data_IF_784597881012
#
_entry.id   IF_784597881012
#
_cell.length_a   1.000
_cell.length_b   1.000
_cell.length_c   1.000
_cell.angle_alpha   90.00
_cell.angle_beta   90.00
_cell.angle_gamma   90.00
#
_symmetry.space_group_name_H-M   'P 1'
#
loop_
_entity.id
_entity.type
_entity.pdbx_description
1 polymer ?
#
# COMPACT_ATOMS: atom_id res chain seq x y z
N UNK A 1 -45.37 5.07 -18.95
CA UNK A 1 -44.43 4.68 -19.98
C UNK A 1 -44.82 3.20 -20.52
N UNK A 2 -45.63 3.00 -21.92
CA UNK A 2 -46.50 2.02 -22.21
C UNK A 2 -45.03 0.67 -22.46
N UNK A 3 -43.88 0.78 -22.40
CA UNK A 3 -42.70 0.18 -22.57
C UNK A 3 -42.50 -0.51 -21.00
N UNK A 4 -42.56 -0.25 -20.15
CA UNK A 4 -42.60 -0.98 -18.64
C UNK A 4 -43.53 -1.68 -18.72
N UNK A 5 -45.08 -1.33 -18.45
CA UNK A 5 -46.56 -2.03 -18.77
C UNK A 5 -46.35 -3.09 -19.52
N UNK A 6 -45.68 -2.79 -21.02
CA UNK A 6 -45.37 -4.25 -21.69
C UNK A 6 -44.63 -5.58 -21.00
N UNK A 7 -43.49 -4.98 -20.84
CA UNK A 7 -42.54 -5.80 -19.82
C UNK A 7 -43.09 -6.70 -18.55
N UNK A 8 -43.92 -6.06 -17.89
CA UNK A 8 -44.59 -6.19 -16.70
C UNK A 8 -45.81 -7.95 -17.03
N UNK A 9 -46.54 -7.60 -18.11
CA UNK A 9 -47.28 -7.98 -18.78
C UNK A 9 -46.73 -9.20 -19.75
N UNK A 10 -45.86 -9.02 -20.29
CA UNK A 10 -45.53 -10.13 -20.79
C UNK A 10 -44.16 -11.01 -19.58
N UNK A 11 -43.82 -10.61 -18.32
CA UNK A 11 -43.60 -11.30 -17.15
C UNK A 11 -44.37 -11.90 -16.78
N UNK A 12 -45.30 -10.99 -16.44
CA UNK A 12 -46.35 -11.54 -15.25
C UNK A 12 -47.41 -13.18 -15.52
N UNK A 13 -47.25 -13.38 -16.55
CA UNK A 13 -47.91 -14.99 -17.00
C UNK A 13 -46.68 -15.70 -16.59
N UNK A 14 -45.38 -15.23 -17.25
CA UNK A 14 -44.17 -15.88 -17.11
C UNK A 14 -43.49 -16.10 -15.60
N UNK A 15 -43.83 -16.25 -14.54
CA UNK A 15 -43.37 -16.03 -13.03
C UNK A 15 -41.79 -17.34 -12.99
N UNK A 16 -42.11 -18.34 -13.54
CA UNK A 16 -41.02 -19.20 -13.62
C UNK A 16 -39.72 -18.36 -14.45
N UNK A 17 -40.07 -18.54 -15.66
CA UNK A 17 -38.68 -17.03 -16.27
C UNK A 17 -37.91 -15.90 -15.90
N UNK A 18 -38.92 -15.58 -15.17
CA UNK A 18 -38.73 -14.34 -14.55
C UNK A 18 -37.58 -14.54 -13.38
N UNK A 19 -38.06 -15.35 -12.75
CA UNK A 19 -37.17 -16.30 -11.18
C UNK A 19 -36.01 -16.41 -11.80
N UNK A 20 -36.01 -17.59 -13.13
CA UNK A 20 -34.89 -17.68 -13.67
C UNK A 20 -33.72 -16.80 -14.10
N UNK A 21 -34.11 -16.25 -14.67
CA UNK A 21 -33.30 -15.21 -15.25
C UNK A 21 -32.40 -14.38 -14.07
N UNK A 22 -33.67 -13.98 -12.85
CA UNK A 22 -33.17 -13.52 -11.41
C UNK A 22 -32.19 -13.97 -11.18
N UNK A 23 -32.05 -15.18 -10.78
CA UNK A 23 -31.43 -15.99 -10.29
C UNK A 23 -29.97 -16.23 -11.35
N UNK A 24 -29.85 -16.53 -12.52
CA UNK A 24 -29.20 -16.86 -13.30
C UNK A 24 -27.91 -15.52 -12.80
N UNK A 25 -29.11 -13.85 -13.50
CA UNK A 25 -28.16 -12.99 -13.32
C UNK A 25 -27.62 -12.84 -12.05
N UNK A 26 -27.77 -13.20 -10.34
CA UNK A 26 -27.30 -12.94 -9.28
C UNK A 26 -25.85 -14.15 -9.02
N UNK A 27 -26.52 -15.69 -9.43
CA UNK A 27 -25.24 -16.44 -9.72
C UNK A 27 -24.00 -16.04 -10.45
N UNK A 28 -24.24 -15.34 -11.99
CA UNK A 28 -23.23 -14.62 -12.75
C UNK A 28 -23.04 -13.68 -11.82
N UNK A 29 -23.46 -12.76 -11.44
CA UNK A 29 -22.62 -11.92 -10.82
C UNK A 29 -21.50 -12.54 -9.75
N UNK A 30 -22.11 -13.18 -8.61
CA UNK A 30 -21.45 -13.34 -7.88
C UNK A 30 -20.39 -14.35 -8.16
N UNK A 31 -20.70 -15.15 -9.46
CA UNK A 31 -19.23 -16.01 -9.80
C UNK A 31 -18.59 -14.89 -10.16
N UNK A 32 -18.93 -13.81 -11.16
CA UNK A 32 -17.80 -12.92 -11.48
C UNK A 32 -17.43 -12.19 -10.67
N UNK A 33 -17.86 -11.40 -9.27
CA UNK A 33 -16.93 -11.59 -8.18
C UNK A 33 -15.93 -11.95 -7.46
N UNK A 34 -16.05 -13.37 -7.47
CA UNK A 34 -14.69 -14.46 -7.35
C UNK A 34 -13.27 -14.56 -7.65
N UNK A 35 -13.77 -14.16 -9.24
CA UNK A 35 -12.45 -13.89 -9.79
C UNK A 35 -12.05 -12.24 -10.75
N UNK A 36 -12.73 -11.39 -10.16
CA UNK A 36 -11.62 -10.02 -9.59
C UNK A 36 -10.41 -9.97 -8.45
N UNK A 37 -9.71 -8.92 -8.55
CA UNK A 37 -8.51 -8.93 -8.17
C UNK A 37 -8.65 -7.64 -7.49
N UNK A 38 -9.13 -7.28 -5.90
CA UNK A 38 -9.35 -5.73 -5.21
C UNK A 38 -7.94 -5.79 -4.88
N UNK A 39 -7.76 -4.29 -5.39
CA UNK A 39 -6.67 -3.56 -5.32
C UNK A 39 -6.89 -2.56 -4.17
N UNK A 40 -5.91 -2.56 -3.31
CA UNK A 40 -5.97 -1.67 -2.54
C UNK A 40 -4.52 -0.02 -2.43
N UNK A 41 -4.26 0.09 -3.54
CA UNK A 41 -3.39 0.38 -3.88
C UNK A 41 -3.66 2.16 -4.34
N UNK A 42 -3.21 2.79 -3.16
CA UNK A 42 -3.82 4.25 -3.64
C UNK A 42 -2.89 4.82 -4.85
N UNK A 43 -1.64 4.34 -4.89
CA UNK A 43 -1.14 4.93 -5.60
C UNK A 43 -1.67 5.10 -7.41
N UNK A 44 -2.51 3.83 -7.69
CA UNK A 44 -2.46 3.24 -9.06
C UNK A 44 -4.47 3.94 -9.17
N UNK A 45 -4.76 4.83 -7.83
CA UNK A 45 -5.79 5.40 -8.27
C UNK A 45 -5.51 6.30 -8.82
N UNK A 46 -4.46 7.02 -8.40
CA UNK A 46 -3.75 8.61 -9.08
C UNK A 46 -3.97 8.47 -10.57
N UNK A 47 -4.83 9.81 -10.92
CA UNK A 47 -4.20 9.63 -12.73
C UNK A 47 -3.30 9.69 -13.37
N UNK A 48 -2.61 8.56 -14.16
CA UNK A 48 -1.53 9.08 -15.04
C UNK A 48 -1.72 10.50 -15.97
N UNK A 49 -2.06 11.29 -15.89
CA UNK A 49 -1.94 12.79 -16.41
C UNK A 49 -1.13 13.78 -16.46
N UNK A 50 -0.36 13.38 -16.06
CA UNK A 50 1.19 13.96 -15.46
C UNK A 50 1.17 15.26 -15.25
N UNK A 51 0.17 15.18 -13.92
CA UNK A 51 0.00 15.95 -13.06
C UNK A 51 1.18 16.10 -12.40
N UNK A 52 1.68 17.52 -11.28
CA UNK A 52 2.78 17.21 -10.82
C UNK A 52 2.80 16.47 -9.39
N UNK A 53 1.45 16.61 -8.77
CA UNK A 53 0.80 15.33 -7.81
C UNK A 53 1.03 13.81 -8.06
N UNK A 54 0.64 13.57 -9.14
CA UNK A 54 0.91 12.07 -9.53
C UNK A 54 2.42 12.11 -9.85
N UNK A 55 3.33 12.64 -10.49
CA UNK A 55 4.41 12.91 -10.82
C UNK A 55 5.68 12.99 -9.20
N UNK A 56 5.37 13.77 -8.47
CA UNK A 56 5.93 13.98 -7.35
C UNK A 56 5.44 12.87 -6.20
N UNK A 57 4.55 12.18 -6.49
CA UNK A 57 3.68 10.94 -5.79
C UNK A 57 4.79 9.46 -6.75
N UNK A 58 5.01 9.78 -7.52
CA UNK A 58 5.80 8.16 -8.42
C UNK A 58 7.71 8.54 -7.82
N UNK A 59 7.47 10.13 -7.77
CA UNK A 59 9.27 9.90 -7.43
C UNK A 59 9.46 9.27 -5.86
N UNK A 60 8.22 9.82 -4.72
CA UNK A 60 8.31 9.76 -3.60
C UNK A 60 8.09 7.98 -3.11
N UNK A 61 7.93 7.61 -4.36
CA UNK A 61 7.41 5.93 -4.51
C UNK A 61 8.81 5.05 -4.99
N UNK A 62 9.45 5.80 -5.42
CA UNK A 62 10.99 5.53 -6.04
C UNK A 62 11.88 5.75 -5.04
N UNK A 63 11.94 6.65 -4.06
CA UNK A 63 12.46 7.10 -3.21
C UNK A 63 13.81 6.39 -2.51
N UNK A 64 14.96 6.08 -2.58
CA UNK A 64 15.55 4.65 -1.75
C UNK A 64 15.15 4.55 -0.13
N UNK A 65 14.38 5.31 0.71
CA UNK A 65 14.03 5.12 1.90
C UNK A 65 12.95 4.76 1.83
N UNK A 66 11.65 4.48 0.77
CA UNK A 66 11.05 4.22 0.90
C UNK A 66 10.52 2.18 1.05
N UNK A 67 11.98 1.81 -0.10
CA UNK A 67 12.04 0.38 -0.20
C UNK A 67 13.22 -0.39 1.40
N UNK A 68 12.86 0.57 2.06
CA UNK A 68 14.62 0.08 2.97
C UNK A 68 13.54 -0.28 4.37
N UNK A 69 13.89 -1.49 4.78
CA UNK A 69 13.42 -1.73 6.37
C UNK A 69 14.62 -1.88 7.28
N UNK A 70 14.42 -1.39 8.26
CA UNK A 70 15.16 -1.48 9.84
C UNK A 70 14.33 -2.76 10.63
N UNK A 71 15.21 -3.49 10.76
CA UNK A 71 14.66 -4.62 11.69
C UNK A 71 16.01 -4.52 13.20
N UNK A 72 15.42 -3.96 14.21
CA UNK A 72 16.44 -4.22 15.44
C UNK A 72 15.98 -5.71 15.97
N UNK A 73 17.27 -6.24 16.25
CA UNK A 73 17.28 -7.13 17.07
C UNK A 73 17.56 -6.77 18.22
N UNK A 74 17.23 -6.96 19.51
CA UNK A 74 17.54 -6.91 21.31
C UNK A 74 17.31 -8.68 21.88
N UNK A 75 18.32 -8.80 22.67
CA UNK A 75 18.66 -9.88 23.49
C UNK A 75 18.88 -9.75 24.38
N UNK A 76 18.84 -10.75 25.61
CA UNK A 76 18.73 -10.76 27.25
C UNK A 76 20.33 -10.84 27.49
N UNK A 77 20.87 -10.01 28.46
CA UNK A 77 22.30 -9.79 29.02
C UNK A 77 22.98 -11.36 28.76
N UNK A 78 23.83 -11.51 27.87
CA UNK A 78 24.64 -12.57 27.46
C UNK A 78 24.34 -13.00 25.95
N UNK A 79 23.43 -12.75 25.60
CA UNK A 79 22.72 -13.42 24.12
C UNK A 79 23.35 -12.96 22.89
N UNK A 80 24.16 -14.44 22.26
CA UNK A 80 24.77 -13.69 21.04
C UNK A 80 24.02 -12.85 19.79
N UNK A 81 23.82 -11.93 19.83
CA UNK A 81 23.03 -10.93 18.87
C UNK A 81 23.76 -11.09 17.71
N UNK A 82 25.10 -11.01 17.48
CA UNK A 82 25.79 -11.07 16.32
C UNK A 82 25.76 -12.29 15.26
N UNK A 83 25.71 -13.30 16.21
CA UNK A 83 24.96 -15.18 15.52
C UNK A 83 23.91 -14.85 15.02
N UNK A 84 23.11 -14.37 15.96
CA UNK A 84 21.23 -14.29 15.67
C UNK A 84 20.85 -13.19 14.38
N UNK A 85 22.08 -11.42 14.12
CA UNK A 85 21.60 -11.49 13.44
C UNK A 85 22.06 -11.86 11.88
N UNK A 86 23.36 -12.85 11.54
CA UNK A 86 23.48 -13.21 10.62
C UNK A 86 22.50 -14.39 10.36
N UNK A 87 22.43 -15.43 11.23
CA UNK A 87 21.49 -15.80 11.14
C UNK A 87 19.54 -15.63 10.45
N UNK A 88 19.56 -14.22 11.28
CA UNK A 88 18.03 -13.78 10.55
C UNK A 88 18.38 -13.01 9.42
N UNK A 89 19.29 -12.57 8.81
CA UNK A 89 19.86 -11.87 7.69
C UNK A 89 19.69 -13.16 6.29
N UNK A 90 20.44 -14.44 6.56
CA UNK A 90 20.50 -15.69 5.88
C UNK A 90 18.94 -16.05 5.54
N UNK A 91 17.83 -15.85 6.44
CA UNK A 91 16.86 -16.51 6.21
C UNK A 91 16.04 -15.38 5.30
N UNK A 92 16.60 -14.16 5.30
CA UNK A 92 15.52 -12.37 4.78
C UNK A 92 15.87 -13.07 3.03
N UNK A 93 15.51 -13.99 1.97
CA UNK A 93 15.84 -13.86 0.39
C UNK A 93 15.13 -13.76 -0.33
N UNK A 94 15.11 -13.20 -1.28
CA UNK A 94 14.62 -13.23 -2.37
C UNK A 94 13.17 -13.71 -2.67
N UNK A 95 11.98 -13.79 -2.90
CA UNK A 95 11.68 -12.20 -3.63
C UNK A 95 11.40 -11.26 -2.78
N UNK A 96 10.80 -11.40 -1.23
CA UNK A 96 10.58 -10.87 -0.73
C UNK A 96 11.59 -9.60 -0.18
N UNK A 97 12.59 -10.24 0.03
CA UNK A 97 14.05 -9.33 0.19
C UNK A 97 14.84 -9.28 -0.96
N UNK A 98 15.03 -7.94 -1.11
CA UNK A 98 16.42 -7.86 -2.18
C UNK A 98 17.74 -8.06 -1.70
N UNK A 99 17.66 -7.03 -0.54
CA UNK A 99 19.06 -7.28 0.07
C UNK A 99 19.48 -7.12 1.46
N UNK A 100 20.12 -7.49 2.80
CA UNK A 100 20.14 -7.39 3.63
C UNK A 100 21.29 -7.29 4.55
N UNK A 101 21.75 -6.03 4.57
CA UNK A 101 22.82 -5.29 5.20
C UNK A 101 22.83 -5.68 7.10
N UNK A 102 23.60 -5.72 7.36
CA UNK A 102 23.48 -6.29 9.57
C UNK A 102 25.29 -5.38 9.44
N UNK A 103 25.63 -5.20 8.52
CA UNK A 103 27.06 -4.13 9.07
C UNK A 103 28.29 -4.39 7.33
N UNK A 104 29.22 -3.17 7.52
CA UNK A 104 29.91 -3.27 6.56
C UNK A 104 30.59 -4.43 6.36
N UNK A 105 30.75 -5.45 7.33
CA UNK A 105 31.56 -6.45 7.11
C UNK A 105 30.45 -7.51 6.87
N UNK A 106 29.52 -7.72 6.42
CA UNK A 106 28.84 -8.35 5.68
C UNK A 106 28.86 -8.73 4.45
N UNK A 107 28.61 -9.45 3.62
CA UNK A 107 28.71 -9.68 2.30
C UNK A 107 28.13 -9.04 1.57
N UNK A 108 26.89 -8.22 1.74
CA UNK A 108 26.88 -7.09 0.82
C UNK A 108 27.54 -5.97 0.95
N UNK A 109 27.83 -6.07 2.43
CA UNK A 109 28.38 -4.76 2.60
C UNK A 109 29.97 -4.56 2.16
N UNK A 110 30.54 -5.55 1.91
CA UNK A 110 31.83 -5.73 1.43
C UNK A 110 31.53 -5.75 0.08
N UNK A 111 30.41 -5.94 -0.89
CA UNK A 111 30.15 -5.33 -2.29
C UNK A 111 30.04 -4.10 -2.58
N UNK A 112 29.59 -3.28 -1.54
CA UNK A 112 29.48 -1.99 -1.77
C UNK A 112 31.14 -1.13 -1.53
N UNK A 113 32.11 -1.59 -0.97
CA UNK A 113 33.03 -1.22 -1.12
C UNK A 113 33.78 -0.55 -2.17
N UNK A 114 33.95 -1.37 -3.07
CA UNK A 114 34.47 -0.91 -4.63
C UNK A 114 33.65 -0.20 -5.14
N UNK A 115 32.50 -0.11 -4.53
CA UNK A 115 31.40 1.17 -5.43
C UNK A 115 31.54 2.71 -4.26
N UNK A 116 32.14 2.45 -3.35
CA UNK A 116 31.91 3.67 -2.53
C UNK A 116 33.51 4.07 -2.85
N UNK A 117 34.54 3.55 -3.39
CA UNK A 117 35.87 3.74 -3.71
C UNK A 117 35.19 4.79 -5.15
N UNK A 118 34.58 3.93 -5.96
CA UNK A 118 34.94 4.80 -7.71
C UNK A 118 33.71 5.76 -7.57
N UNK A 119 32.97 5.81 -6.14
CA UNK A 119 32.43 7.52 -6.10
C UNK A 119 33.17 8.25 -5.90
N UNK A 120 34.09 7.92 -4.84
CA UNK A 120 34.84 8.87 -4.30
C UNK A 120 35.00 10.43 -4.50
N UNK A 121 35.44 10.17 -5.89
CA UNK A 121 35.19 11.65 -6.68
C UNK A 121 34.36 12.57 -6.86
N UNK A 122 33.58 11.87 -7.08
CA UNK A 122 31.61 12.05 -7.29
C UNK A 122 31.62 13.47 -5.90
N UNK A 123 32.29 12.80 -4.59
CA UNK A 123 31.61 13.30 -3.69
C UNK A 123 32.35 14.48 -2.97
N UNK A 124 33.39 14.80 -3.80
CA UNK A 124 34.38 16.16 -3.63
C UNK A 124 33.94 17.10 -4.08
N UNK A 125 33.78 18.45 -3.24
CA UNK A 125 33.01 19.39 -3.95
C UNK A 125 33.96 20.41 -3.81
N UNK A 126 33.28 21.71 -4.14
CA UNK A 126 34.31 23.17 -4.10
C UNK A 126 34.45 23.55 -2.98
N UNK A 127 33.93 23.07 -1.83
CA UNK A 127 34.15 23.74 -1.08
C UNK A 127 35.04 22.76 0.05
N UNK A 128 35.19 21.47 -0.61
CA UNK A 128 36.61 20.51 0.03
C UNK A 128 37.85 21.26 -0.58
N UNK A 129 37.35 21.70 -1.52
CA UNK A 129 38.98 21.79 -2.73
C UNK A 129 39.28 23.13 -1.81
N UNK A 130 38.33 24.09 -1.47
CA UNK A 130 39.10 25.48 -1.00
C UNK A 130 39.21 24.91 0.57
N UNK A 131 38.84 24.22 1.05
CA UNK A 131 39.69 23.45 2.44
C UNK A 131 40.81 23.06 2.09
N UNK A 132 40.83 22.22 0.95
CA UNK A 132 42.30 21.61 0.70
C UNK A 132 43.80 22.49 0.66
N UNK A 133 43.20 24.39 -0.38
CA UNK A 133 43.73 25.04 -0.91
C UNK A 133 44.35 25.74 0.53
N UNK A 134 43.53 25.77 1.67
CA UNK A 134 44.41 26.50 3.22
C UNK A 134 45.34 25.38 3.72
N UNK A 135 45.57 24.26 3.10
CA UNK A 135 46.43 23.30 3.85
C UNK A 135 48.06 24.15 3.79
N UNK A 136 48.97 24.14 4.82
CA UNK A 136 50.22 24.67 4.66
C UNK A 136 51.41 23.56 4.56
N UNK A 137 52.48 23.86 4.80
CA UNK A 137 53.36 22.81 4.60
C UNK A 137 53.16 22.01 5.88
N UNK A 138 52.53 23.09 7.20
CA UNK A 138 52.89 22.20 8.17
C UNK A 138 51.65 21.00 8.46
N UNK A 139 50.49 21.24 8.57
CA UNK A 139 49.27 20.79 8.07
C UNK A 139 49.70 19.26 7.40
N UNK A 140 50.16 19.61 6.24
CA UNK A 140 50.62 18.64 5.14
C UNK A 140 51.62 17.59 5.81
N UNK A 141 52.40 18.09 6.46
CA UNK A 141 53.75 17.26 7.48
C UNK A 141 52.52 16.49 8.86
N UNK A 142 51.98 17.02 8.89
CA UNK A 142 51.29 16.79 10.58
C UNK A 142 50.73 15.01 10.14
N UNK A 143 49.53 15.62 8.75
CA UNK A 143 48.72 14.38 8.24
C UNK A 143 49.61 13.00 7.62
N UNK A 144 50.89 13.85 7.13
CA UNK A 144 51.81 12.46 6.78
C UNK A 144 52.55 11.72 7.96
N UNK A 145 52.69 12.35 9.26
CA UNK A 145 53.04 12.26 10.56
C UNK A 145 51.87 11.09 10.64
N UNK A 146 50.80 11.62 11.04
CA UNK A 146 49.71 10.58 11.67
C UNK A 146 49.72 9.03 10.79
N UNK A 147 49.39 9.55 9.58
CA UNK A 147 49.50 8.44 8.32
C UNK A 147 50.73 7.36 8.86
N UNK A 148 51.86 7.82 8.70
CA UNK A 148 53.08 7.00 9.03
C UNK A 148 52.79 6.51 10.45
N UNK A 149 52.28 7.06 11.68
CA UNK A 149 52.12 6.39 13.04
C UNK A 149 51.42 5.71 12.90
N UNK A 150 50.16 5.49 11.76
CA UNK A 150 49.33 4.33 11.92
C UNK A 150 49.66 3.26 11.42
N UNK A 151 50.71 3.32 10.56
CA UNK A 151 51.13 2.01 9.64
C UNK A 151 51.95 1.07 10.38
N UNK A 152 52.79 2.10 11.84
CA UNK A 152 53.14 1.21 12.87
C UNK A 152 52.18 0.43 13.66
N UNK A 153 51.40 0.61 13.86
CA UNK A 153 50.28 -0.37 14.40
C UNK A 153 50.01 -1.55 13.98
N UNK A 154 49.83 -2.62 14.82
CA UNK A 154 49.44 -4.18 14.53
C UNK A 154 48.26 -3.94 12.97
N UNK A 155 47.29 -3.32 13.30
CA UNK A 155 46.00 -2.92 12.19
C UNK A 155 46.78 -1.73 11.03
N UNK A 156 47.49 -1.26 10.98
CA UNK A 156 47.99 -0.01 10.31
C UNK A 156 48.64 -1.28 9.12
N UNK A 157 49.09 -2.22 9.31
CA UNK A 157 49.82 -3.01 8.30
C UNK A 157 48.15 -3.63 6.98
N UNK A 158 47.20 -3.75 7.91
CA UNK A 158 46.04 -4.67 6.77
C UNK A 158 45.57 -2.80 5.95
N UNK A 159 45.86 -1.84 6.39
CA UNK A 159 46.09 -0.71 5.49
C UNK A 159 47.15 0.16 4.45
N UNK A 160 47.72 -0.58 4.59
CA UNK A 160 49.26 -0.13 4.26
C UNK A 160 49.04 0.27 2.90
N UNK A 161 47.95 -0.61 1.59
CA UNK A 161 47.87 -0.18 0.43
C UNK A 161 46.82 1.26 0.06
N UNK A 162 45.86 1.53 1.43
CA UNK A 162 45.19 2.67 1.60
C UNK A 162 45.70 3.57 1.72
N UNK A 163 47.16 3.74 2.64
CA UNK A 163 47.55 4.65 3.15
C UNK A 163 48.39 5.05 1.68
N UNK A 164 48.81 3.87 1.29
CA UNK A 164 50.06 4.50 0.11
C UNK A 164 49.50 4.95 -0.99
N UNK A 165 47.63 4.74 -1.29
CA UNK A 165 47.17 5.67 -2.55
C UNK A 165 46.42 6.45 -2.15
N UNK A 166 46.32 6.83 -1.13
CA UNK A 166 45.39 8.02 -0.26
C UNK A 166 46.85 8.56 1.09
N UNK A 167 47.67 8.95 0.97
CA UNK A 167 48.58 9.90 2.05
C UNK A 167 48.23 10.65 2.98
N UNK A 168 47.29 11.30 2.29
CA UNK A 168 46.84 12.84 3.11
C UNK A 168 45.25 12.29 3.32
N UNK A 169 44.87 11.18 3.13
CA UNK A 169 43.66 11.23 3.73
C UNK A 169 42.55 11.60 3.39
N UNK A 170 42.32 12.17 2.30
CA UNK A 170 41.74 12.61 1.39
C UNK A 170 40.27 12.49 1.72
N UNK A 171 40.27 10.97 1.09
CA UNK A 171 38.85 9.89 1.39
C UNK A 171 37.76 10.37 2.36
N UNK A 172 38.51 11.32 3.77
CA UNK A 172 37.67 11.63 4.89
C UNK A 172 36.54 12.47 4.66
N UNK A 173 37.01 13.56 3.37
CA UNK A 173 35.93 14.70 2.78
C UNK A 173 34.86 13.67 2.42
N UNK A 174 35.18 12.98 1.59
CA UNK A 174 33.99 11.76 1.24
C UNK A 174 33.25 11.01 1.65
N UNK A 175 33.92 10.27 3.20
CA UNK A 175 33.13 9.75 4.37
C UNK A 175 32.88 10.58 4.91
N UNK A 176 33.06 11.60 5.29
CA UNK A 176 32.27 12.68 6.63
C UNK A 176 31.10 12.90 5.59
N UNK A 177 30.32 13.16 4.32
CA UNK A 177 29.65 12.91 3.87
C UNK A 177 28.53 11.75 3.86
N UNK A 178 28.94 10.77 3.44
CA UNK A 178 28.50 9.39 3.30
C UNK A 178 27.77 9.26 5.18
N UNK A 179 28.65 10.07 6.09
CA UNK A 179 27.92 9.53 7.35
C UNK A 179 26.54 10.53 7.51
N UNK A 180 26.33 11.44 6.73
CA UNK A 180 24.78 12.02 6.36
C UNK A 180 24.16 11.28 5.82
N UNK A 181 24.33 11.20 4.76
CA UNK A 181 23.49 9.87 4.29
C UNK A 181 23.47 8.29 4.64
N UNK A 182 24.18 8.29 6.11
CA UNK A 182 24.50 7.10 6.61
C UNK A 182 22.63 6.32 6.41
N UNK A 183 23.03 4.91 6.10
CA UNK A 183 21.84 4.10 5.88
C UNK A 183 20.77 3.91 7.56
N UNK A 184 21.87 3.94 8.35
CA UNK A 184 20.95 3.87 9.57
C UNK A 184 21.23 5.08 10.70
N UNK A 185 20.55 6.54 10.80
CA UNK A 185 21.43 7.43 11.50
C UNK A 185 21.83 6.87 12.73
N UNK A 186 22.93 7.67 13.14
CA UNK A 186 23.26 7.64 14.79
C UNK A 186 23.53 6.30 15.46
N UNK A 187 24.01 4.86 13.83
CA UNK A 187 24.20 4.10 13.95
C UNK A 187 25.93 3.69 14.19
N UNK A 188 26.44 2.41 15.35
CA UNK A 188 27.69 2.65 16.14
C UNK A 188 27.84 1.16 15.41
N UNK A 189 29.27 0.62 14.88
CA UNK A 189 29.62 -0.59 14.56
C UNK A 189 30.12 -1.48 16.24
N UNK A 190 29.18 -2.32 16.30
CA UNK A 190 29.83 -3.51 17.23
C UNK A 190 30.29 -4.74 16.55
N UNK A 191 31.19 -5.40 16.44
CA UNK A 191 31.92 -6.77 16.08
C UNK A 191 31.32 -6.90 14.82
N UNK A 192 31.66 -5.90 14.13
CA UNK A 192 31.07 -5.72 12.29
C UNK A 192 29.75 -5.51 11.96
N UNK A 193 28.73 -5.61 12.63
CA UNK A 193 27.28 -4.99 12.61
C UNK A 193 27.19 -4.06 12.95
N UNK A 194 25.74 -2.93 12.73
CA UNK A 194 24.88 -1.61 12.95
C UNK A 194 24.88 -1.67 14.16
N UNK A 195 24.96 -1.40 15.12
CA UNK A 195 24.40 -1.33 16.65
C UNK A 195 23.82 0.05 16.56
N UNK A 196 22.71 0.31 17.45
CA UNK A 196 22.20 0.88 17.82
C UNK A 196 22.98 2.52 18.65
N UNK A 197 22.47 3.97 18.83
CA UNK A 197 23.70 4.58 19.39
C UNK A 197 23.87 4.55 20.98
N UNK A 198 22.64 3.14 21.59
CA UNK A 198 23.28 3.18 23.00
C UNK A 198 24.14 1.39 23.37
N UNK A 199 24.02 0.81 21.81
CA UNK A 199 25.04 -0.27 21.95
C UNK A 199 23.54 -1.16 22.67
N UNK A 200 22.65 -0.98 23.02
CA UNK A 200 21.66 -2.35 23.36
C UNK A 200 21.26 -3.21 22.39
N UNK A 201 21.51 -3.12 21.37
CA UNK A 201 20.70 -3.88 19.95
C UNK A 201 21.36 -3.73 18.73
N UNK A 202 21.04 -4.30 17.98
CA UNK A 202 21.84 -4.62 16.80
C UNK A 202 20.44 -4.11 15.69
N UNK A 203 21.25 -3.88 14.34
CA UNK A 203 20.13 -3.12 13.44
C UNK A 203 20.86 -4.00 12.03
N UNK A 204 19.57 -4.42 11.46
CA UNK A 204 19.79 -4.75 10.35
C UNK A 204 18.81 -4.20 9.34
N UNK A 205 20.05 -3.64 8.13
CA UNK A 205 18.78 -2.69 6.62
C UNK A 205 18.33 -3.70 5.91
N UNK A 206 17.62 -3.90 5.66
CA UNK A 206 16.56 -5.18 4.39
C UNK A 206 16.60 -3.68 3.74
N UNK A 207 16.45 -3.77 2.13
CA UNK A 207 15.60 -3.85 0.79
C UNK A 207 14.37 -4.76 0.20
N UNK A 208 13.94 -4.11 0.16
CA UNK A 208 12.48 -4.92 -0.82
C UNK A 208 11.80 -4.17 -1.53
N UNK A 209 11.68 -5.32 -2.80
CA UNK A 209 10.97 -4.65 -4.35
C UNK A 209 9.45 -4.35 -4.06
N UNK A 210 9.05 -5.00 -2.62
CA UNK A 210 7.37 -4.74 -2.44
C UNK A 210 6.82 -3.16 -2.40
N UNK A 211 6.20 -2.69 -3.26
CA UNK A 211 5.75 -1.68 -2.78
C UNK A 211 5.20 -1.09 -1.70
N UNK A 212 5.36 0.03 -0.75
CA UNK A 212 4.59 0.42 0.44
C UNK A 212 2.69 0.22 0.28
N UNK A 213 2.15 0.50 -1.40
CA UNK A 213 0.99 -0.09 -1.50
C UNK A 213 0.61 -0.87 -1.77
N UNK A 214 1.03 -1.69 -1.99
CA UNK A 214 0.68 -3.10 -1.70
C UNK A 214 0.80 -4.58 -0.65
N UNK A 215 -0.72 -3.85 -0.53
CA UNK A 215 -1.40 -4.48 1.34
C UNK A 215 -0.62 -6.07 1.31
N UNK A 216 -1.21 -6.61 -0.01
CA UNK A 216 -0.70 -8.47 0.04
C UNK A 216 0.48 -8.57 -0.31
N UNK A 217 1.44 -7.86 -0.86
CA UNK A 217 2.66 -8.23 -0.99
C UNK A 217 3.37 -7.83 0.50
N UNK A 218 3.18 -6.97 1.40
CA UNK A 218 3.66 -6.59 2.42
C UNK A 218 2.83 -7.29 3.52
N UNK A 219 1.76 -8.07 3.61
CA UNK A 219 1.45 -9.05 4.45
C UNK A 219 2.08 -10.35 4.43
N UNK A 220 3.06 -10.62 2.80
CA UNK A 220 3.30 -11.72 2.67
C UNK A 220 4.61 -11.32 3.65
N UNK A 221 5.54 -10.57 3.43
CA UNK A 221 6.32 -10.00 3.92
C UNK A 221 6.87 -10.13 5.11
N UNK A 222 5.79 -9.47 5.95
CA UNK A 222 5.44 -9.17 7.69
C UNK A 222 5.48 -10.94 7.89
N UNK A 223 4.71 -11.54 7.20
CA UNK A 223 4.41 -13.15 7.43
C UNK A 223 5.90 -14.16 7.39
N UNK A 224 6.66 -13.88 6.20
CA UNK A 224 7.90 -14.38 6.17
C UNK A 224 8.99 -14.20 7.21
N UNK A 225 8.68 -11.97 7.79
CA UNK A 225 9.57 -12.18 8.98
C UNK A 225 9.51 -13.05 10.09
N UNK A 226 8.09 -12.61 10.60
CA UNK A 226 7.44 -13.24 11.43
C UNK A 226 7.88 -14.83 11.84
N UNK A 227 8.30 -15.62 10.68
CA UNK A 227 8.59 -16.60 10.59
C UNK A 227 9.95 -17.33 11.04
N UNK A 228 10.77 -16.30 10.43
CA UNK A 228 12.16 -16.47 10.36
C UNK A 228 12.32 -15.58 12.00
N UNK A 229 12.00 -14.71 12.20
CA UNK A 229 12.32 -14.31 14.01
C UNK A 229 11.51 -15.54 14.54
N UNK A 230 10.86 -16.30 14.23
CA UNK A 230 10.73 -17.28 15.20
C UNK A 230 11.54 -18.13 15.48
N UNK A 231 12.58 -18.28 14.34
CA UNK A 231 13.77 -19.42 15.05
C UNK A 231 15.11 -18.67 15.54
N UNK A 232 14.73 -17.76 15.85
CA UNK A 232 15.69 -16.95 16.85
C UNK A 232 16.03 -17.32 17.55
N UNK A 233 17.38 -17.51 18.69
CA UNK A 233 17.64 -18.62 20.13
C UNK A 233 16.73 -17.53 21.10
N UNK A 234 16.10 -18.54 22.20
CA UNK A 234 15.33 -18.06 23.53
C UNK A 234 16.26 -16.69 23.96
N UNK A 235 15.39 -15.87 23.82
CA UNK A 235 16.05 -14.34 24.65
C UNK A 235 16.25 -13.84 23.39
N UNK A 236 16.17 -13.83 22.29
CA UNK A 236 16.53 -12.74 21.72
C UNK A 236 15.10 -12.22 20.61
N UNK A 237 14.58 -11.14 20.70
CA UNK A 237 13.51 -10.58 20.20
C UNK A 237 14.05 -9.66 18.79
N UNK A 238 13.06 -10.02 17.80
CA UNK A 238 13.31 -8.99 16.41
C UNK A 238 12.27 -8.47 15.92
N UNK A 239 12.40 -6.97 15.84
CA UNK A 239 11.26 -5.95 16.16
C UNK A 239 11.43 -5.31 14.46
N UNK A 240 10.69 -5.98 13.61
CA UNK A 240 10.66 -5.08 12.11
C UNK A 240 10.32 -3.57 12.16
N UNK A 241 10.28 -2.54 11.60
CA UNK A 241 10.22 -0.84 11.68
C UNK A 241 9.77 -0.80 10.16
N UNK A 242 8.95 -0.96 9.15
CA UNK A 242 8.76 -0.87 8.05
C UNK A 242 7.00 -0.32 8.09
N UNK A 243 7.13 0.67 6.87
CA UNK A 243 5.94 1.36 6.49
C UNK A 243 5.08 0.11 5.96
N UNK A 244 5.24 -0.88 5.28
CA UNK A 244 4.38 -1.81 5.33
C UNK A 244 3.42 -1.95 6.23
N UNK A 245 3.70 -2.07 7.38
CA UNK A 245 2.57 -2.67 9.03
C UNK A 245 2.09 -1.70 8.93
N UNK A 246 2.14 0.04 8.82
CA UNK A 246 1.23 0.76 8.77
C UNK A 246 0.26 0.43 7.67
N UNK A 247 0.33 0.31 6.22
CA UNK A 247 -0.26 0.28 4.92
C UNK A 247 -1.02 -0.62 5.72
N UNK A 248 -0.64 -2.46 6.14
CA UNK A 248 -1.78 -3.17 6.07
C UNK A 248 -2.57 -2.93 7.54
N UNK A 249 -1.99 -2.48 8.31
CA UNK A 249 -2.81 -1.46 9.94
C UNK A 249 -3.86 -0.72 9.03
N UNK A 250 -3.50 0.05 8.38
CA UNK A 250 -4.53 1.08 8.10
C UNK A 250 -6.00 0.25 6.91
N UNK A 251 -5.27 -0.47 5.79
CA UNK A 251 -5.86 -1.38 5.11
C UNK A 251 -7.17 -1.91 6.03
N UNK A 252 -6.64 -3.11 7.20
CA UNK A 252 -7.29 -3.70 8.12
C UNK A 252 -8.32 -2.77 8.74
N UNK A 253 -7.92 -1.72 9.07
CA UNK A 253 -8.88 -0.47 9.83
C UNK A 253 -10.04 -0.60 9.25
N UNK A 254 -9.75 0.19 7.47
CA UNK A 254 -10.38 0.62 6.74
C UNK A 254 -11.34 -0.51 6.42
N UNK A 255 -11.18 -1.56 6.20
CA UNK A 255 -11.89 -3.01 6.01
C UNK A 255 -12.61 -3.14 6.93
N UNK A 256 -12.54 -3.12 8.36
CA UNK A 256 -13.31 -3.25 9.32
C UNK A 256 -13.74 -2.04 9.71
N UNK A 257 -14.06 -1.01 9.35
CA UNK A 257 -15.20 0.07 9.35
C UNK A 257 -16.09 0.26 8.29
N UNK A 258 -15.62 -0.27 7.36
CA UNK A 258 -16.50 -0.37 5.89
C UNK A 258 -17.18 -1.74 6.96
N UNK A 259 -16.88 -2.59 7.07
CA UNK A 259 -17.90 -3.74 7.37
C UNK A 259 -18.99 -3.47 8.56
N UNK A 260 -18.07 -3.12 9.57
CA UNK A 260 -19.08 -2.09 11.10
C UNK A 260 -19.95 -1.03 10.18
N UNK A 261 -19.50 -0.37 9.43
CA UNK A 261 -20.56 0.99 9.10
C UNK A 261 -21.81 0.32 8.42
N UNK A 262 -21.73 0.15 7.16
CA UNK A 262 -22.31 -1.17 6.24
C UNK A 262 -23.47 -2.30 7.12
N UNK A 263 -23.04 -2.81 8.03
CA UNK A 263 -23.64 -3.74 8.80
C UNK A 263 -24.67 -3.27 9.52
N UNK A 264 -24.30 -2.23 10.62
CA UNK A 264 -25.23 -1.12 11.34
C UNK A 264 -26.40 -0.90 10.45
N UNK A 265 -25.75 0.20 9.10
CA UNK A 265 -26.89 0.57 8.23
C UNK A 265 -27.87 -0.13 7.34
N UNK A 266 -27.20 -1.34 6.86
CA UNK A 266 -28.03 -2.23 6.99
C UNK A 266 -29.04 -2.71 7.65
N UNK A 267 -28.98 -2.95 8.83
CA UNK A 267 -29.50 -3.77 10.00
C UNK A 267 -30.57 -2.29 10.41
N UNK A 268 -30.32 -1.24 10.63
CA UNK A 268 -31.10 0.04 10.79
C UNK A 268 -32.00 0.22 9.27
N UNK A 269 -31.86 0.26 8.78
CA UNK A 269 -32.56 0.46 7.03
C UNK A 269 -33.37 -0.82 7.27
N UNK A 270 -32.91 -2.19 7.61
CA UNK A 270 -34.16 -2.88 7.49
C UNK A 270 -35.24 -3.35 8.94
N UNK A 271 -34.53 -2.52 10.11
CA UNK A 271 -35.29 -2.21 11.12
C UNK A 271 -36.54 -1.33 11.23
N UNK A 272 -36.16 -0.01 10.21
CA UNK A 272 -37.45 0.91 10.04
C UNK A 272 -38.29 -0.10 8.68
N UNK A 273 -37.89 -0.45 8.02
CA UNK A 273 -38.51 -1.56 6.67
C UNK A 273 -39.48 -2.70 8.05
N UNK A 274 -39.25 -2.92 8.54
CA UNK A 274 -39.65 -4.11 9.37
C UNK A 274 -40.86 -3.77 10.34
N UNK A 275 -40.93 -2.23 11.17
CA UNK A 275 -41.34 -1.20 11.99
C UNK A 275 -42.59 -0.51 10.72
N UNK A 276 -41.97 0.05 10.32
CA UNK A 276 -43.23 1.00 9.04
C UNK A 276 -43.54 -0.09 8.15
N UNK A 277 -43.23 -0.95 7.54
CA UNK A 277 -43.82 -1.68 6.34
C UNK A 277 -44.62 -2.81 6.93
N UNK A 278 -44.18 -3.32 8.45
CA UNK A 278 -44.97 -4.39 8.77
C UNK A 278 -45.38 -5.54 8.17
N UNK A 279 -44.54 -5.80 6.86
CA UNK A 279 -45.03 -6.58 6.19
C UNK A 279 -43.73 -7.42 5.37
N UNK A 280 -44.52 -8.82 5.41
CA UNK A 280 -42.74 -9.61 4.84
C UNK A 280 -42.52 -9.30 3.01
N UNK A 281 -43.54 -8.59 2.24
CA UNK A 281 -43.02 -7.93 0.89
C UNK A 281 -42.38 -6.76 1.06
N UNK A 282 -42.05 -6.10 2.74
CA UNK A 282 -41.26 -5.18 2.60
C UNK A 282 -39.90 -5.94 2.41
N UNK A 283 -39.73 -7.47 3.27
CA UNK A 283 -38.00 -7.61 3.34
C UNK A 283 -37.65 -7.87 1.70
N UNK A 284 -38.45 -7.99 0.14
CA UNK A 284 -38.39 -8.42 -0.50
C UNK A 284 -37.73 -6.91 -1.14
N UNK A 285 -38.43 -5.82 -0.96
CA UNK A 285 -37.94 -4.22 -1.46
C UNK A 285 -36.53 -4.37 -0.92
N UNK A 286 -36.20 -4.41 0.39
CA UNK A 286 -34.35 -4.07 1.18
C UNK A 286 -33.88 -4.94 0.18
N UNK A 287 -34.07 -6.07 -0.26
CA UNK A 287 -33.08 -7.22 -1.13
C UNK A 287 -33.02 -7.04 -2.37
N UNK A 288 -33.94 -5.87 -3.18
CA UNK A 288 -33.90 -5.57 -4.40
C UNK A 288 -32.55 -5.02 -4.68
N UNK A 289 -32.52 -3.61 -3.89
CA UNK A 289 -31.00 -2.88 -3.91
C UNK A 289 -29.42 -3.72 -4.26
N UNK A 290 -29.61 -4.10 -3.15
CA UNK A 290 -28.46 -5.40 -2.38
C UNK A 290 -28.19 -6.71 -4.06
N UNK A 291 -29.37 -6.77 -4.65
CA UNK A 291 -29.42 -7.62 -5.85
C UNK A 291 -28.43 -7.05 -7.40
N UNK A 292 -29.30 -5.85 -6.88
CA UNK A 292 -28.70 -4.56 -8.13
C UNK A 292 -27.13 -4.74 -8.03
N UNK A 293 -27.09 -4.34 -6.81
CA UNK A 293 -25.30 -4.01 -6.38
C UNK A 293 -24.83 -5.30 -6.84
N UNK A 294 -25.11 -6.67 -6.20
CA UNK A 294 -24.48 -7.67 -6.92
C UNK A 294 -24.45 -7.87 -8.55
N UNK A 295 -25.21 -7.48 -9.14
CA UNK A 295 -25.69 -7.54 -10.44
C UNK A 295 -24.44 -6.48 -11.27
N UNK A 296 -24.54 -5.23 -10.68
CA UNK A 296 -23.74 -4.27 -10.90
C UNK A 296 -22.29 -4.59 -10.89
N UNK A 297 -21.31 -4.95 -9.49
CA UNK A 297 -20.30 -5.21 -9.07
C UNK A 297 -20.06 -6.67 -9.98
N UNK A 298 -21.05 -7.25 -10.17
CA UNK A 298 -20.06 -8.46 -11.16
C UNK A 298 -20.18 -8.01 -12.57
N UNK A 299 -20.87 -7.22 -13.29
CA UNK A 299 -20.73 -6.38 -14.14
C UNK A 299 -19.40 -5.89 -14.10
N UNK A 300 -18.88 -5.19 -13.38
CA UNK A 300 -18.19 -4.41 -13.17
C UNK A 300 -16.56 -5.23 -13.36
N UNK A 301 -17.02 -6.27 -12.63
CA UNK A 301 -16.21 -7.70 -12.29
C UNK A 301 -15.41 -8.36 -14.10
N UNK A 302 -16.62 -8.34 -14.17
CA UNK A 302 -16.60 -8.79 -16.28
C UNK A 302 -15.31 -7.51 -17.01
N UNK A 303 -15.67 -6.35 -16.62
CA UNK A 303 -14.80 -5.18 -17.41
C UNK A 303 -14.10 -5.13 -16.54
N UNK A 304 -13.36 -5.26 -15.60
CA UNK A 304 -12.18 -5.05 -15.01
C UNK A 304 -11.69 -6.04 -14.49
N UNK A 305 -10.34 -6.16 -14.87
CA UNK A 305 -9.15 -7.64 -14.06
C UNK A 305 -9.16 -6.65 -12.50
N UNK A 306 -9.01 -5.87 -12.24
CA UNK A 306 -8.79 -4.95 -11.08
C UNK A 306 -9.92 -4.02 -10.66
N UNK A 307 -10.05 -3.86 -9.54
CA UNK A 307 -11.32 -3.22 -8.93
C UNK A 307 -10.70 -2.88 -7.78
N UNK A 308 -10.66 -1.42 -7.32
CA UNK A 308 -10.19 -0.75 -6.29
C UNK A 308 -11.07 -0.82 -5.03
N UNK A 309 -10.79 -1.35 -4.11
CA UNK A 309 -11.56 -1.84 -2.55
C UNK A 309 -12.41 -0.35 -2.84
N UNK A 310 -11.89 0.85 -2.48
CA UNK A 310 -13.18 1.91 -2.43
C UNK A 310 -13.74 2.21 -3.08
N UNK A 311 -14.06 1.93 -3.96
CA UNK A 311 -15.34 1.79 -5.19
C UNK A 311 -16.17 1.32 -5.20
N UNK A 312 -15.89 -0.42 -4.57
CA UNK A 312 -16.87 -1.24 -3.67
C UNK A 312 -17.82 -0.20 -2.93
N UNK A 313 -16.60 0.39 -1.85
CA UNK A 313 -17.28 0.84 -0.92
C UNK A 313 -18.45 1.89 -1.28
N UNK A 314 -17.94 2.93 -1.84
CA UNK A 314 -18.82 4.22 -2.69
C UNK A 314 -20.21 3.29 -3.77
N UNK A 315 -19.88 1.93 -3.53
CA UNK A 315 -21.15 1.15 -4.30
C UNK A 315 -22.13 0.58 -2.83
N UNK A 316 -21.71 1.03 -1.88
CA UNK A 316 -22.53 0.36 -0.63
C UNK A 316 -23.68 2.15 -0.55
N UNK A 317 -22.97 3.32 -1.06
CA UNK A 317 -23.54 4.64 -1.04
C UNK A 317 -24.32 4.60 -1.81
N UNK A 318 -24.29 4.03 -3.35
CA UNK A 318 -24.96 4.43 -3.92
C UNK A 318 -26.35 3.54 -3.84
N UNK A 319 -26.09 2.50 -2.96
CA UNK A 319 -26.94 1.48 -2.88
C UNK A 319 -28.61 2.09 -2.20
N UNK A 320 -28.16 3.61 -1.32
CA UNK A 320 -29.06 3.59 -0.45
C UNK A 320 -29.77 4.49 -1.77
N UNK A 321 -29.60 4.99 -2.93
CA UNK A 321 -29.89 5.63 -3.48
C UNK A 321 -31.34 4.64 -4.47
N UNK A 322 -30.59 3.41 -4.95
CA UNK A 322 -31.13 2.53 -5.35
C UNK A 322 -32.41 2.07 -4.42
N UNK A 323 -32.00 1.95 -3.39
CA UNK A 323 -33.17 1.77 -1.97
C UNK A 323 -34.69 2.32 -2.27
N UNK A 324 -34.60 3.79 -2.23
CA UNK A 324 -35.68 5.18 -2.96
C UNK A 324 -36.37 4.09 -4.22
N UNK A 325 -35.58 4.08 -5.35
CA UNK A 325 -36.78 3.79 -6.26
C UNK A 325 -37.49 2.17 -5.93
N UNK A 326 -37.03 1.10 -5.38
CA UNK A 326 -37.76 0.09 -4.82
C UNK A 326 -38.77 0.92 -4.07
N UNK A 327 -38.84 1.49 -2.96
CA UNK A 327 -39.52 1.94 -2.36
C UNK A 327 -40.55 2.46 -3.00
N UNK A 328 -40.35 3.55 -4.12
CA UNK A 328 -41.79 4.35 -4.95
C UNK A 328 -42.06 3.14 -5.82
N UNK A 329 -41.73 2.16 -6.26
CA UNK A 329 -42.66 1.18 -6.85
C UNK A 329 -43.49 0.10 -5.67
N UNK A 330 -42.79 -0.35 -4.54
CA UNK A 330 -43.49 -0.60 -3.51
C UNK A 330 -45.13 -0.05 -3.28
N UNK A 331 -44.54 1.35 -2.51
CA UNK A 331 -45.87 1.90 -2.40
C UNK A 331 -47.34 2.34 -3.44
N UNK A 332 -46.39 2.43 -4.47
CA UNK A 332 -47.37 2.92 -5.48
C UNK A 332 -48.41 1.46 -5.76
N UNK A 333 -47.48 0.32 -6.28
CA UNK A 333 -48.24 -0.78 -6.11
C UNK A 333 -49.61 -1.14 -5.02
N UNK A 334 -49.12 -0.94 -3.62
CA UNK A 334 -49.94 -1.02 -2.66
C UNK A 334 -50.94 0.04 -2.13
N UNK A 335 -50.42 0.92 -3.17
CA UNK A 335 -51.33 1.99 -2.32
C UNK A 335 -52.73 1.89 -3.41
N UNK A 336 -52.65 1.61 -4.39
CA UNK A 336 -53.53 1.60 -5.81
C UNK A 336 -53.89 0.22 -6.05
N UNK A 337 -55.09 0.04 -6.09
CA UNK A 337 -56.24 -1.28 -6.39
C UNK A 337 -55.86 -0.96 -8.11
N UNK A 338 -55.23 0.01 -8.88
CA UNK A 338 -55.54 -0.60 -10.26
C UNK A 338 -54.64 -1.34 -10.69
N UNK A 339 -54.62 -1.70 -11.97
CA UNK A 339 -53.63 -2.46 -12.75
C UNK A 339 -52.32 -2.58 -12.77
N UNK A 340 -51.73 -3.02 -12.08
CA UNK A 340 -50.08 -3.40 -11.92
C UNK A 340 -49.16 -2.61 -13.11
N UNK A 341 -49.69 -3.32 -14.13
CA UNK A 341 -49.42 -2.64 -15.17
C UNK A 341 -49.30 -1.55 -15.94
N UNK A 342 -50.13 -0.87 -15.61
CA UNK A 342 -50.32 0.65 -15.68
C UNK A 342 -49.68 1.45 -14.26
N UNK A 343 -49.63 1.00 -13.07
CA UNK A 343 -48.98 1.59 -12.25
C UNK A 343 -47.42 2.01 -12.05
N UNK A 344 -47.13 0.60 -12.70
CA UNK A 344 -45.46 0.62 -13.47
C UNK A 344 -45.30 1.75 -14.55
N UNK A 345 -46.08 1.99 -15.44
CA UNK A 345 -46.24 2.25 -16.53
C UNK A 345 -45.82 4.31 -15.86
N UNK A 346 -46.45 4.44 -14.81
CA UNK A 346 -46.75 5.78 -14.37
C UNK A 346 -45.66 5.96 -13.33
N UNK A 347 -45.00 5.06 -12.49
CA UNK A 347 -44.09 5.44 -11.71
C UNK A 347 -42.65 5.55 -12.56
N UNK A 348 -42.62 4.88 -13.56
CA UNK A 348 -41.21 4.55 -14.29
C UNK A 348 -40.67 5.98 -15.24
N UNK A 349 -41.38 6.97 -15.01
CA UNK A 349 -40.96 8.17 -15.57
C UNK A 349 -39.99 9.11 -14.77
N UNK A 350 -40.98 9.21 -13.20
CA UNK A 350 -40.14 9.33 -12.02
C UNK A 350 -38.89 8.51 -11.97
N UNK A 351 -38.94 7.63 -11.49
CA UNK A 351 -37.87 6.66 -11.49
C UNK A 351 -36.50 6.69 -12.56
N UNK A 352 -36.59 6.51 -13.47
CA UNK A 352 -35.84 6.93 -14.97
C UNK A 352 -35.54 8.44 -14.69
N UNK A 353 -36.15 9.54 -14.66
CA UNK A 353 -35.80 10.79 -14.65
C UNK A 353 -34.79 11.10 -13.42
N UNK A 354 -34.74 10.34 -12.11
CA UNK A 354 -33.68 10.11 -10.92
C UNK A 354 -32.81 9.51 -11.20
N UNK A 355 -32.83 7.85 -12.32
CA UNK A 355 -31.69 7.65 -12.55
C UNK A 355 -30.74 8.29 -13.61
N UNK A 356 -31.53 8.86 -14.40
CA UNK A 356 -30.59 9.65 -15.39
C UNK A 356 -30.40 10.81 -14.64
N UNK A 357 -30.62 11.93 -13.80
CA UNK A 357 -30.18 12.39 -13.24
C UNK A 357 -28.61 12.42 -12.19
N UNK A 358 -28.96 11.32 -11.37
CA UNK A 358 -27.79 10.37 -10.89
C UNK A 358 -26.87 10.17 -11.65
N UNK A 359 -26.63 9.52 -12.91
CA UNK A 359 -26.02 9.27 -14.01
C UNK A 359 -25.32 10.51 -14.81
N UNK A 360 -25.85 12.36 -14.59
CA UNK A 360 -25.63 13.00 -15.15
C UNK A 360 -24.88 13.26 -14.45
N UNK A 361 -24.87 13.45 -12.75
CA UNK A 361 -24.16 13.87 -11.80
C UNK A 361 -22.93 13.14 -12.06
N UNK A 362 -22.92 12.16 -11.97
CA UNK A 362 -21.50 11.02 -11.97
C UNK A 362 -20.96 11.63 -13.36
N UNK A 363 -21.49 11.56 -14.66
CA UNK A 363 -20.69 11.88 -15.68
C UNK A 363 -20.16 13.62 -15.73
N UNK A 364 -20.85 14.42 -15.01
CA UNK A 364 -20.33 15.90 -14.69
C UNK A 364 -18.88 15.37 -14.11
N UNK A 365 -19.01 15.15 -12.96
CA UNK A 365 -18.09 14.43 -12.17
C UNK A 365 -16.68 14.30 -12.93
N UNK A 366 -17.34 13.24 -14.18
CA UNK A 366 -15.82 12.63 -14.73
C UNK A 366 -15.31 13.59 -15.57
N UNK A 367 -16.39 14.60 -16.09
CA UNK A 367 -15.65 15.39 -17.00
C UNK A 367 -14.94 16.13 -16.57
N UNK A 368 -15.52 16.77 -15.02
CA UNK A 368 -14.42 17.51 -14.26
C UNK A 368 -12.72 17.00 -14.21
N UNK A 369 -13.15 16.08 -14.17
CA UNK A 369 -12.11 14.79 -13.76
C UNK A 369 -11.27 15.22 -14.85
N UNK A 370 -10.74 14.48 -15.69
CA UNK A 370 -10.45 14.40 -17.30
C UNK A 370 -10.16 15.79 -17.78
N UNK A 371 -11.00 16.91 -17.59
CA UNK A 371 -10.70 18.15 -18.03
C UNK A 371 -9.44 19.50 -17.41
N UNK A 372 -9.44 18.79 -16.19
CA UNK A 372 -8.29 20.02 -15.46
C UNK A 372 -7.08 19.15 -15.73
N UNK A 373 -6.51 17.92 -16.04
CA UNK A 373 -5.59 17.50 -16.34
C UNK A 373 -5.00 18.08 -17.89
N UNK A 374 -5.71 18.68 -18.23
CA UNK A 374 -5.64 19.20 -20.27
C UNK A 374 -5.28 20.99 -20.12
N UNK A 375 -5.15 21.32 -18.34
CA UNK A 375 -4.79 23.23 -18.85
C UNK A 375 -3.68 23.53 -17.71
N UNK A 376 -2.86 22.42 -17.36
CA UNK A 376 -1.27 22.75 -16.74
C UNK A 376 -0.69 22.60 -17.74
#
# INVERSE_FOLDING_TARGET
MPFFSRIYRFFAPRRRLLYGLTLTLLLGGAIALTSVHLTEDIGAMLPDDGSQAATDFHLLQQAPFVSRIVIQLQGEAGSDLSAAADQLAAQLTPPLFSRVLSGPGSQAGQALLPVLEGAQPALFTSADAASLAKLDAAAVRQRLESGYARLLTPEGLAFKDLLRSDPLDLRQFGLAKLRQVSLVPNARLRDGHFASADGSSLLLVAETPIPLTDSRGGAALLRHFATAAATLPAGVTATLVSGHRYTLANADAIKRDLAVVLSLSSLAVLAIYLVFLRSWQGLFVFLVPAAILLVASGAVALLYAEVFAVTLGFGGVLLGIADEYAMHVYFACRQSPRDRGEILGEVAGPVIFGACATLASFAVMLXXXSGSGRRS
#
